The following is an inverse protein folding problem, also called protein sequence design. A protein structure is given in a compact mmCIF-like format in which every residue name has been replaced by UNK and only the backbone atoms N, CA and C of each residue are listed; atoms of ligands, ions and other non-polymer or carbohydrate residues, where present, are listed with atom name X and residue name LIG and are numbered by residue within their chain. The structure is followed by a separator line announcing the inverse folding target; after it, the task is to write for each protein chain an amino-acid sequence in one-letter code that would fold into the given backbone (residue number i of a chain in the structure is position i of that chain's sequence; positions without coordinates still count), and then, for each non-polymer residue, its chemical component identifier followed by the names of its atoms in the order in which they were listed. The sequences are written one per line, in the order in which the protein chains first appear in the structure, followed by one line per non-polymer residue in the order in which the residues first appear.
data_IF_564812981996
#
_entry.id   IF_564812981996
#
_cell.length_a   1.000
_cell.length_b   1.000
_cell.length_c   1.000
_cell.angle_alpha   90.00
_cell.angle_beta   90.00
_cell.angle_gamma   90.00
#
_symmetry.space_group_name_H-M   'P 1'
#
loop_
_entity.id
_entity.type
_entity.pdbx_description
1 polymer ?
#
# COMPACT_ATOMS: atom_id res chain seq x y z
N UNK A 1 2.84 3.93 27.30
CA UNK A 1 3.40 4.87 27.04
C UNK A 1 3.78 3.80 25.27
N UNK A 2 3.50 4.46 24.20
CA UNK A 2 4.01 3.55 22.93
C UNK A 2 5.36 4.49 22.64
N UNK A 3 6.12 3.65 22.98
CA UNK A 3 7.54 3.94 22.51
C UNK A 3 7.92 3.71 20.97
N UNK A 4 8.54 4.97 20.14
CA UNK A 4 8.76 4.67 18.98
C UNK A 4 9.93 3.65 18.79
N UNK A 5 10.34 2.92 17.68
CA UNK A 5 10.93 2.27 17.60
C UNK A 5 11.89 2.22 16.35
N UNK A 6 12.95 2.52 16.05
CA UNK A 6 13.13 2.64 15.19
C UNK A 6 14.63 1.82 14.64
N UNK A 7 14.55 0.92 13.39
CA UNK A 7 15.46 0.30 12.77
C UNK A 7 16.07 0.60 11.71
N UNK A 8 17.39 0.76 12.05
CA UNK A 8 18.29 1.29 10.97
C UNK A 8 19.26 -0.17 10.21
N UNK A 9 19.21 0.03 9.07
CA UNK A 9 19.81 -1.07 8.05
C UNK A 9 21.06 -0.13 7.02
N UNK A 10 22.09 -0.82 7.95
CA UNK A 10 23.19 -0.53 6.99
C UNK A 10 23.44 0.25 5.81
N UNK A 11 22.31 -0.37 4.97
CA UNK A 11 22.27 -0.25 3.55
C UNK A 11 20.67 -0.53 3.28
N UNK A 12 20.51 0.19 1.90
CA UNK A 12 19.20 0.04 0.98
C UNK A 12 18.67 -1.37 0.80
N UNK A 13 18.11 -2.15 0.75
CA UNK A 13 18.14 -3.83 0.65
C UNK A 13 17.39 -3.45 -0.37
N UNK A 14 17.30 -4.14 -1.46
CA UNK A 14 16.93 -5.05 -2.80
C UNK A 14 15.56 -5.18 -2.88
N UNK A 15 14.65 -3.89 -2.24
CA UNK A 15 13.10 -4.12 -2.27
C UNK A 15 12.34 -3.96 -0.93
N UNK A 16 11.38 -3.35 -0.90
CA UNK A 16 10.75 -2.99 0.27
C UNK A 16 9.91 -3.78 1.21
N UNK A 17 10.02 -5.39 0.71
CA UNK A 17 9.90 -6.77 1.45
C UNK A 17 10.58 -6.78 2.86
N UNK A 18 12.23 -6.77 1.99
CA UNK A 18 13.02 -6.65 2.79
C UNK A 18 13.41 -5.76 4.10
N UNK A 19 13.38 -4.78 3.89
CA UNK A 19 13.19 -3.47 4.34
C UNK A 19 11.99 -3.54 5.52
N UNK A 20 10.72 -3.72 5.43
CA UNK A 20 9.67 -4.23 6.20
C UNK A 20 10.36 -5.65 7.25
N UNK A 21 10.45 -6.53 6.43
CA UNK A 21 11.76 -7.54 7.34
C UNK A 21 12.48 -7.48 8.62
N UNK A 22 13.20 -6.16 8.30
CA UNK A 22 13.58 -5.61 9.53
C UNK A 22 13.27 -5.47 10.53
N UNK A 23 12.13 -4.30 10.18
CA UNK A 23 11.07 -3.89 11.07
C UNK A 23 9.98 -4.72 11.85
N UNK A 24 9.82 -5.80 11.31
CA UNK A 24 9.01 -7.15 11.97
C UNK A 24 9.67 -7.77 12.36
N UNK A 25 10.75 -7.72 12.91
CA UNK A 25 11.46 -8.48 13.95
C UNK A 25 11.35 -8.34 15.33
N UNK A 26 10.98 -6.93 15.43
CA UNK A 26 10.20 -6.45 16.68
C UNK A 26 8.44 -6.19 17.03
N UNK A 27 8.05 -6.69 16.18
CA UNK A 27 6.34 -6.78 16.48
C UNK A 27 6.47 -8.29 16.84
N UNK A 28 5.51 -8.08 17.51
CA UNK A 28 4.84 -9.66 18.44
C UNK A 28 4.28 -10.81 17.16
N UNK A 29 4.47 -11.79 16.90
CA UNK A 29 3.78 -12.84 15.62
C UNK A 29 2.30 -12.86 15.68
N UNK A 30 1.62 -12.64 16.79
CA UNK A 30 0.25 -12.79 16.66
C UNK A 30 -0.29 -11.40 16.78
N UNK A 31 0.50 -10.15 16.83
CA UNK A 31 -0.23 -9.03 16.63
C UNK A 31 -0.69 -8.54 15.32
N UNK A 32 -1.57 -7.83 15.05
CA UNK A 32 -2.03 -7.41 13.82
C UNK A 32 -1.32 -5.91 13.03
N UNK A 33 -1.03 -5.71 12.38
CA UNK A 33 -0.52 -4.43 12.08
C UNK A 33 -0.69 -3.97 10.54
N UNK A 34 -0.19 -2.54 10.57
CA UNK A 34 -0.79 -1.91 9.15
C UNK A 34 1.04 -1.32 8.95
N UNK A 35 1.20 -1.55 7.34
CA UNK A 35 2.34 -1.36 7.02
C UNK A 35 1.92 -0.11 5.85
N UNK A 36 2.88 0.86 6.18
CA UNK A 36 2.57 1.80 5.28
C UNK A 36 3.65 2.48 4.58
N UNK A 37 3.90 3.16 3.18
CA UNK A 37 5.12 3.65 2.88
C UNK A 37 5.44 5.37 3.82
N UNK A 38 6.44 6.03 3.79
CA UNK A 38 6.51 7.32 4.53
C UNK A 38 6.09 7.97 3.34
N UNK A 39 5.79 8.69 2.16
CA UNK A 39 5.79 9.23 1.29
C UNK A 39 4.31 9.75 0.08
N UNK A 40 3.45 9.02 1.12
CA UNK A 40 2.14 9.33 0.83
C UNK A 40 1.49 9.81 1.99
N UNK A 41 -0.10 10.21 2.22
CA UNK A 41 -1.32 10.58 2.76
C UNK A 41 -2.44 9.36 2.39
N UNK A 42 -3.00 9.15 3.23
CA UNK A 42 -4.66 8.29 2.73
C UNK A 42 -5.56 8.72 3.74
N UNK A 43 -6.76 9.00 2.82
CA UNK A 43 -8.08 8.98 3.93
C UNK A 43 -8.97 7.87 3.75
N UNK A 44 -8.89 7.06 4.70
CA UNK A 44 -10.08 6.28 5.20
C UNK A 44 -11.76 6.86 6.05
N UNK A 45 -13.06 6.47 5.43
CA UNK A 45 -13.74 6.86 6.18
C UNK A 45 -14.17 5.92 7.45
N UNK A 46 -14.51 6.63 8.26
CA UNK A 46 -14.34 6.28 10.08
C UNK A 46 -15.78 5.22 9.62
N UNK A 47 -16.10 5.22 8.97
CA UNK A 47 -17.70 3.78 8.90
C UNK A 47 -17.24 2.62 8.19
N UNK A 48 -15.92 2.74 6.96
CA UNK A 48 -15.45 1.62 6.64
C UNK A 48 -14.26 1.28 7.25
N UNK A 49 -13.38 2.13 8.03
CA UNK A 49 -12.58 1.78 8.75
C UNK A 49 -13.24 0.67 10.27
N UNK A 50 -14.24 1.37 10.36
CA UNK A 50 -14.63 0.66 11.75
C UNK A 50 -15.30 -0.43 11.92
N UNK A 51 -16.31 -0.29 10.57
CA UNK A 51 -16.72 -1.68 10.26
C UNK A 51 -15.69 -2.94 10.00
N UNK A 52 -14.44 -2.47 9.41
CA UNK A 52 -13.28 -3.47 9.21
C UNK A 52 -13.03 -3.70 10.36
N UNK A 53 -12.47 -2.93 11.25
CA UNK A 53 -11.81 -3.24 12.20
C UNK A 53 -12.40 -4.07 13.81
N UNK A 54 -13.96 -3.98 13.19
CA UNK A 54 -14.70 -4.45 14.16
C UNK A 54 -14.92 -6.26 13.92
N UNK A 55 -14.41 -6.41 12.80
CA UNK A 55 -15.13 -7.94 12.19
C UNK A 55 -13.91 -8.04 10.68
N UNK A 56 -12.48 -8.21 11.34
CA UNK A 56 -12.18 -8.13 9.86
C UNK A 56 -12.26 -9.57 9.37
N UNK A 57 -13.35 -10.04 8.45
CA UNK A 57 -13.23 -11.16 7.60
C UNK A 57 -12.90 -11.51 6.38
N UNK A 58 -11.03 -11.46 6.55
CA UNK A 58 -9.80 -11.48 5.81
C UNK A 58 -8.49 -11.75 6.97
N UNK A 59 -7.40 -12.16 6.17
CA UNK A 59 -5.81 -12.38 6.39
C UNK A 59 -4.93 -11.14 6.45
N UNK A 60 -5.30 -10.28 5.15
CA UNK A 60 -4.86 -9.05 4.70
C UNK A 60 -5.74 -8.49 4.14
N UNK A 61 -5.35 -7.11 4.06
CA UNK A 61 -6.06 -6.26 3.39
C UNK A 61 -5.54 -5.14 2.55
N UNK A 62 -5.64 -4.60 1.51
CA UNK A 62 -4.76 -4.09 0.58
C UNK A 62 -5.42 -2.29 0.76
N UNK A 63 -5.09 -1.17 0.67
CA UNK A 63 -5.79 -0.29 1.22
C UNK A 63 -5.98 0.30 -0.61
N UNK A 64 -6.84 0.93 -1.51
CA UNK A 64 -7.11 1.34 -2.55
C UNK A 64 -7.58 2.11 -2.93
N UNK A 65 -7.47 3.22 -3.49
CA UNK A 65 -7.51 4.19 -4.22
C UNK A 65 -8.57 4.05 -5.84
N UNK A 66 -9.54 4.54 -6.13
CA UNK A 66 -10.08 4.66 -7.64
C UNK A 66 -10.26 5.59 -7.86
N UNK A 67 -9.56 5.92 -9.59
CA UNK A 67 -9.87 7.50 -10.29
C UNK A 67 -8.71 8.47 -9.84
N UNK A 68 -7.82 7.92 -9.59
CA UNK A 68 -6.28 8.12 -9.12
C UNK A 68 -5.42 9.26 -10.54
N UNK A 69 -5.37 10.58 -10.97
CA UNK A 69 -5.60 10.82 -12.26
C UNK A 69 -3.69 10.79 -12.80
N UNK A 70 -2.90 10.33 -11.65
CA UNK A 70 -1.67 10.04 -11.99
C UNK A 70 -1.50 8.66 -12.66
N UNK A 71 -2.57 7.80 -12.62
CA UNK A 71 -2.44 6.12 -13.30
C UNK A 71 -2.85 6.89 -15.13
N UNK A 72 -3.43 7.95 -15.41
CA UNK A 72 -3.60 8.27 -17.00
C UNK A 72 -2.28 8.42 -17.35
N UNK A 73 -0.97 9.73 -16.55
CA UNK A 73 -0.09 9.78 -17.33
C UNK A 73 1.26 9.20 -17.36
N UNK A 74 0.89 8.12 -16.09
CA UNK A 74 2.14 7.08 -16.17
C UNK A 74 1.59 5.69 -15.61
N UNK A 75 0.83 4.89 -16.37
CA UNK A 75 0.20 4.00 -16.51
C UNK A 75 1.52 2.61 -15.61
N UNK A 76 2.04 2.47 -16.34
CA UNK A 76 3.48 1.24 -15.64
C UNK A 76 4.25 1.81 -14.46
N UNK A 77 3.46 2.81 -13.79
CA UNK A 77 4.29 3.38 -12.46
C UNK A 77 3.87 3.01 -11.14
N UNK A 78 2.70 2.17 -11.25
CA UNK A 78 1.99 1.65 -10.53
C UNK A 78 1.60 0.31 -10.18
N UNK A 79 0.80 -0.25 -9.28
CA UNK A 79 0.27 -1.76 -8.80
C UNK A 79 -1.04 -1.49 -8.96
N UNK A 80 -1.58 -2.29 -9.76
CA UNK A 80 -3.33 -2.21 -9.62
C UNK A 80 -3.70 -3.70 -8.93
N UNK A 81 -5.38 -3.45 -8.51
CA UNK A 81 -5.83 -4.93 -7.70
C UNK A 81 -6.49 -5.42 -8.69
N UNK A 82 -6.76 -6.51 -8.92
CA UNK A 82 -8.22 -7.50 -9.56
C UNK A 82 -8.72 -7.89 -8.27
N UNK A 83 -10.17 -7.19 -8.24
CA UNK A 83 -10.98 -7.77 -6.94
C UNK A 83 -12.62 -8.31 -7.42
N UNK A 84 -12.84 -8.71 -6.90
CA UNK A 84 -14.41 -9.62 -7.43
C UNK A 84 -15.44 -8.31 -6.65
N UNK A 85 -16.87 -8.40 -7.01
CA UNK A 85 -17.83 -7.43 -6.75
C UNK A 85 -17.97 -7.30 -4.63
N UNK A 86 -17.43 -8.42 -4.35
CA UNK A 86 -17.45 -8.47 -2.71
C UNK A 86 -16.25 -8.12 -2.66
N UNK A 87 -15.24 -7.26 -2.95
CA UNK A 87 -14.48 -6.97 -2.87
C UNK A 87 -13.02 -7.47 -2.38
N UNK A 88 -13.25 -8.75 -2.22
CA UNK A 88 -12.15 -10.23 -2.37
C UNK A 88 -11.16 -9.99 -3.49
N UNK A 89 -9.90 -9.70 -3.41
CA UNK A 89 -8.59 -9.35 -4.04
C UNK A 89 -8.20 -11.25 -4.85
N UNK A 90 -7.98 -10.96 -6.02
CA UNK A 90 -8.49 -12.19 -7.13
C UNK A 90 -6.56 -12.36 -7.30
N UNK A 91 -6.10 -11.42 -7.96
CA UNK A 91 -4.66 -10.81 -8.28
C UNK A 91 -4.25 -9.39 -7.63
N UNK A 92 -3.30 -9.31 -7.73
CA UNK A 92 -2.30 -7.55 -8.01
C UNK A 92 -1.78 -7.67 -9.37
N UNK A 93 -1.18 -6.55 -9.88
CA UNK A 93 -0.11 -6.84 -10.89
C UNK A 93 0.22 -5.25 -10.60
N UNK A 94 1.76 -5.47 -10.64
CA UNK A 94 2.78 -4.45 -10.52
C UNK A 94 3.47 -3.62 -11.39
N UNK A 95 3.26 -2.80 -11.64
CA UNK A 95 4.03 -1.88 -12.95
C UNK A 95 3.35 -2.35 -14.63
N UNK A 96 1.98 -2.74 -14.07
CA UNK A 96 1.60 -3.00 -15.15
C UNK A 96 0.18 -2.96 -15.09
N UNK A 97 -1.14 -1.80 -15.71
CA UNK A 97 -2.27 -2.00 -15.75
C UNK A 97 -2.74 -3.46 -16.43
N UNK A 98 -4.13 -3.71 -15.54
CA UNK A 98 -4.55 -4.43 -15.73
C UNK A 98 -6.31 -4.34 -16.53
N UNK A 99 -6.43 -3.08 -17.17
CA UNK A 99 -7.61 -2.93 -18.25
C UNK A 99 -7.17 -1.57 -18.86
N UNK A 100 -7.88 -1.61 -20.00
CA UNK A 100 -7.65 -0.17 -20.66
C UNK A 100 -7.86 0.81 -20.39
N UNK A 101 -8.78 1.00 -18.97
CA UNK A 101 -9.24 2.24 -18.19
C UNK A 101 -8.62 1.89 -16.85
N UNK A 102 -7.01 2.33 -16.48
CA UNK A 102 -6.35 1.99 -15.72
C UNK A 102 -7.28 3.26 -14.22
N UNK A 103 -7.49 4.23 -14.61
CA UNK A 103 -8.04 5.61 -13.78
C UNK A 103 -9.12 4.59 -13.31
N UNK A 104 -10.02 3.46 -13.85
CA UNK A 104 -11.16 2.66 -13.28
C UNK A 104 -10.86 1.74 -12.14
N UNK A 105 -9.13 1.11 -12.16
CA UNK A 105 -9.01 0.12 -11.83
C UNK A 105 -8.63 0.87 -10.18
N UNK A 106 -8.56 -0.63 -9.31
CA UNK A 106 -8.52 -0.27 -7.94
C UNK A 106 -7.00 -0.09 -7.68
N UNK A 107 -6.06 1.16 -7.75
CA UNK A 107 -4.68 1.75 -7.57
C UNK A 107 -4.07 0.89 -6.08
N UNK A 108 -3.03 0.35 -5.88
CA UNK A 108 -2.93 -0.46 -4.67
C UNK A 108 -1.79 1.41 -4.27
N UNK A 109 -1.59 1.31 -3.30
CA UNK A 109 -1.06 2.74 -2.59
C UNK A 109 0.42 2.58 -1.67
N UNK A 110 0.39 1.70 -1.69
CA UNK A 110 2.00 0.86 -0.31
C UNK A 110 1.36 0.62 1.31
N UNK A 111 0.16 0.70 1.14
CA UNK A 111 -0.97 0.79 2.82
C UNK A 111 -1.58 -0.48 2.70
N UNK A 112 -1.16 -1.24 3.82
CA UNK A 112 -1.60 -2.73 4.09
C UNK A 112 -1.76 -3.62 5.05
N UNK A 113 -2.83 -3.81 5.81
CA UNK A 113 -3.01 -4.25 7.08
C UNK A 113 -2.57 -5.95 7.17
N UNK A 114 -2.68 -6.71 8.48
CA UNK A 114 -2.42 -7.94 8.06
C UNK A 114 -3.37 -8.30 9.40
N UNK A 115 -3.39 -9.23 9.41
CA UNK A 115 -4.28 -10.08 10.52
C UNK A 115 -2.84 -10.32 11.69
N UNK A 116 -2.16 -10.90 11.51
CA UNK A 116 -0.87 -11.31 11.92
C UNK A 116 0.39 -10.60 11.28
N UNK A 117 1.12 -10.55 12.34
CA UNK A 117 2.78 -10.29 12.05
C UNK A 117 3.05 -11.15 11.42
N UNK A 118 2.99 -12.82 11.91
CA UNK A 118 3.37 -13.61 11.10
C UNK A 118 3.85 -14.08 9.72
N UNK A 119 2.21 -13.66 9.13
CA UNK A 119 1.33 -13.88 8.11
C UNK A 119 2.44 -12.96 6.73
N UNK A 120 2.72 -11.99 7.37
CA UNK A 120 3.78 -11.10 6.44
C UNK A 120 5.08 -11.46 6.15
N UNK A 121 5.39 -12.14 7.62
CA UNK A 121 6.95 -12.97 8.07
C UNK A 121 6.65 -14.16 6.96
N UNK A 122 5.94 -15.05 6.84
CA UNK A 122 5.63 -15.93 5.67
C UNK A 122 5.70 -15.79 4.58
N UNK A 123 4.79 -14.78 4.11
CA UNK A 123 4.56 -14.69 2.41
C UNK A 123 6.04 -13.65 2.26
N UNK A 124 7.14 -12.99 3.09
CA UNK A 124 8.42 -12.17 2.74
C UNK A 124 9.41 -13.98 2.63
N UNK A 125 9.02 -14.79 3.72
CA UNK A 125 10.10 -15.66 3.30
C UNK A 125 9.79 -16.66 2.32
N UNK A 126 8.72 -16.75 1.89
CA UNK A 126 8.46 -17.30 0.39
C UNK A 126 8.14 -16.35 -0.70
N UNK A 127 8.41 -15.16 -0.75
CA UNK A 127 8.91 -13.90 -1.93
C UNK A 127 10.56 -14.64 -1.94
N UNK A 128 11.45 -14.12 -0.74
CA UNK A 128 12.66 -14.63 -0.69
C UNK A 128 13.65 -15.95 -1.79
N UNK A 129 12.39 -17.19 -1.47
CA UNK A 129 12.50 -18.32 -2.09
C UNK A 129 12.62 -18.50 -3.52
N UNK A 130 11.69 -17.19 -4.14
CA UNK A 130 11.21 -16.92 -5.73
C UNK A 130 11.37 -15.82 -5.86
N UNK A 131 13.18 -15.87 -6.56
CA UNK A 131 13.98 -15.08 -7.16
C UNK A 131 12.90 -14.35 -8.25
N UNK A 132 12.37 -14.86 -9.04
CA UNK A 132 11.24 -14.91 -10.55
C UNK A 132 10.04 -13.89 -10.22
N UNK A 133 10.26 -14.03 -8.73
CA UNK A 133 8.90 -12.69 -8.55
C UNK A 133 9.48 -11.03 -8.19
N UNK A 134 10.76 -10.67 -8.52
CA UNK A 134 11.23 -9.81 -8.61
C UNK A 134 10.76 -9.02 -9.64
N UNK A 135 10.72 -7.49 -9.03
CA UNK A 135 10.28 -6.76 -10.45
C UNK A 135 11.54 -5.73 -10.82
N UNK A 136 12.34 -5.87 -11.56
CA UNK A 136 13.23 -4.69 -12.19
C UNK A 136 14.34 -5.05 -10.58
N UNK A 137 14.59 -6.23 -10.54
CA UNK A 137 15.53 -6.75 -9.68
C UNK A 137 15.12 -6.58 -8.11
N UNK A 138 14.05 -6.29 -7.75
CA UNK A 138 13.59 -5.85 -6.55
C UNK A 138 12.34 -6.57 -5.60
N UNK A 139 12.64 -6.65 -4.72
CA UNK A 139 11.33 -7.61 -4.18
C UNK A 139 10.28 -6.79 -3.67
N UNK A 140 9.14 -5.87 -4.53
CA UNK A 140 8.55 -4.89 -4.06
C UNK A 140 7.23 -6.29 -3.14
N UNK A 141 6.73 -5.46 -2.07
CA UNK A 141 6.29 -5.80 -1.04
C UNK A 141 4.55 -6.25 -1.62
N UNK A 142 4.25 -5.15 -3.11
CA UNK A 142 2.92 -5.15 -3.46
C UNK A 142 2.76 -6.49 -4.05
N UNK A 143 3.64 -7.67 -4.37
CA UNK A 143 3.70 -9.09 -5.16
C UNK A 143 2.99 -9.87 -3.87
N UNK A 144 3.44 -9.60 -2.39
CA UNK A 144 3.04 -10.65 -1.48
C UNK A 144 1.51 -10.65 -1.71
N UNK A 145 0.13 -10.03 -2.11
CA UNK A 145 -0.73 -10.51 -2.31
C UNK A 145 -1.29 -11.67 -3.21
N UNK A 146 0.07 -11.78 -4.07
CA UNK A 146 0.00 -13.36 -4.95
C UNK A 146 0.15 -14.34 -4.73
N UNK A 147 1.16 -14.34 -3.43
CA UNK A 147 1.64 -15.47 -2.76
C UNK A 147 0.60 -15.88 -1.22
N UNK A 148 0.31 -14.48 -1.15
CA UNK A 148 -1.25 -14.84 -0.13
C UNK A 148 -2.38 -15.79 -0.63
N UNK A 149 -2.77 -15.50 -1.80
CA UNK A 149 -3.77 -15.84 -3.04
C UNK A 149 -3.33 -17.24 -3.18
N UNK A 150 -2.06 -17.73 -3.62
CA UNK A 150 -2.03 -18.57 -4.52
C UNK A 150 -1.46 -19.67 -3.97
N UNK A 151 -0.57 -19.18 -3.21
CA UNK A 151 0.04 -20.32 -2.73
C UNK A 151 0.04 -20.74 -1.20
N UNK A 152 -0.25 -19.52 0.07
CA UNK A 152 -0.91 -19.84 1.25
C UNK A 152 -2.21 -19.88 1.49
N UNK A 153 -3.20 -19.86 0.57
CA UNK A 153 -4.60 -20.03 0.33
C UNK A 153 -5.29 -18.95 1.59
N UNK A 154 -4.73 -17.78 1.46
CA UNK A 154 -5.01 -16.86 2.90
C UNK A 154 -6.32 -15.52 1.46
N UNK A 155 -6.86 -15.36 3.03
CA UNK A 155 -8.12 -14.15 2.46
C UNK A 155 -7.72 -13.09 2.47
N UNK A 156 -7.57 -12.28 0.91
CA UNK A 156 -7.48 -10.80 1.18
C UNK A 156 -8.46 -10.16 0.33
N UNK A 157 -8.68 -8.77 0.89
CA UNK A 157 -9.85 -7.70 0.88
C UNK A 157 -9.16 -6.11 0.66
N UNK A 158 -10.13 -5.81 -0.32
CA UNK A 158 -9.47 -4.53 -1.02
C UNK A 158 -10.16 -3.64 0.95
N UNK A 159 -9.73 -2.30 1.07
CA UNK A 159 -10.01 -1.60 2.09
C UNK A 159 -10.25 -0.24 1.11
N UNK A 160 -11.40 0.43 0.55
CA UNK A 160 -11.21 1.71 -0.66
C UNK A 160 -11.18 2.70 0.58
N UNK A 161 -10.47 3.81 -0.28
CA UNK A 161 -9.78 5.18 0.06
C UNK A 161 -11.10 5.97 -0.14
N UNK A 162 -11.44 7.26 0.39
CA UNK A 162 -11.72 8.72 0.06
C UNK A 162 -10.56 9.51 -0.53
N UNK A 163 -9.44 9.23 -0.13
CA UNK A 163 -8.72 9.98 -0.39
C UNK A 163 -7.19 9.41 -0.31
N UNK A 164 -5.98 10.27 -1.51
CA UNK A 164 -5.35 9.49 -1.44
C UNK A 164 -4.22 10.71 -1.85
N UNK A 165 -3.05 11.05 -1.67
CA UNK A 165 -1.82 11.81 -2.11
C UNK A 165 -0.59 11.09 -1.94
N UNK A 166 0.49 11.74 -2.77
CA UNK A 166 1.87 11.02 -2.58
C UNK A 166 2.83 12.28 -2.95
N UNK A 167 4.17 12.09 -2.16
CA UNK A 167 4.95 12.47 -2.50
C UNK A 167 6.41 11.83 -2.58
N UNK A 168 6.44 10.86 -3.31
CA UNK A 168 7.52 9.82 -3.49
C UNK A 168 8.33 9.93 -4.95
N UNK A 169 8.07 11.26 -5.69
CA UNK A 169 8.45 11.69 -6.92
C UNK A 169 8.40 13.22 -7.04
N UNK A 170 9.26 14.20 -7.37
CA UNK A 170 9.55 15.68 -7.44
C UNK A 170 8.01 15.97 -7.85
N UNK A 171 7.31 15.47 -8.74
CA UNK A 171 6.29 15.99 -9.74
C UNK A 171 4.87 15.61 -8.85
N UNK A 172 4.80 14.36 -8.05
CA UNK A 172 3.70 14.08 -7.40
C UNK A 172 4.08 15.04 -5.70
N UNK A 173 5.26 15.46 -5.36
CA UNK A 173 5.55 16.66 -4.22
C UNK A 173 4.74 18.01 -4.75
N UNK A 174 5.79 18.25 -6.24
CA UNK A 174 4.63 19.88 -6.50
C UNK A 174 3.31 19.42 -7.09
N UNK A 175 2.99 18.25 -7.01
CA UNK A 175 1.10 18.33 -6.89
C UNK A 175 0.54 18.30 -5.50
N UNK A 176 1.18 17.70 -4.90
CA UNK A 176 0.73 17.70 -3.25
C UNK A 176 1.02 19.16 -2.40
N UNK A 177 1.91 19.36 -3.05
CA UNK A 177 2.78 21.24 -2.18
C UNK A 177 1.23 22.36 -2.90
N UNK A 178 1.17 22.10 -4.13
CA UNK A 178 -0.40 22.72 -5.08
C UNK A 178 -1.43 22.47 -3.97
N UNK A 179 -1.55 21.35 -3.75
CA UNK A 179 -2.79 20.91 -3.15
C UNK A 179 -2.63 21.66 -1.83
N UNK A 180 -1.80 21.50 -0.62
CA UNK A 180 -1.79 22.20 0.39
C UNK A 180 -1.94 24.13 0.36
N UNK A 181 -1.46 24.54 -0.38
CA UNK A 181 -0.82 25.92 -0.54
C UNK A 181 -2.62 26.29 -0.81
N UNK A 182 -3.06 25.68 -2.14
CA UNK A 182 -4.35 26.12 -2.44
C UNK A 182 -5.70 25.51 -1.68
N UNK A 183 -6.08 24.48 -0.58
CA UNK A 183 -7.03 24.30 0.04
C UNK A 183 -6.68 23.81 1.36
N UNK A 184 -5.53 23.98 1.80
CA UNK A 184 -5.38 23.50 3.05
C UNK A 184 -4.85 24.86 4.12
N UNK A 185 -4.15 25.58 3.37
CA UNK A 185 -3.45 26.89 4.01
C UNK A 185 -4.63 28.11 3.46
N UNK A 186 -5.67 28.42 4.32
CA UNK A 186 -6.33 29.81 4.03
C UNK A 186 -5.75 30.76 4.00
N UNK A 187 -4.71 30.99 5.22
CA UNK A 187 -3.82 32.08 5.71
C UNK A 187 -2.97 32.81 4.45
N UNK A 188 -2.16 32.05 3.54
CA UNK A 188 -1.45 32.43 2.59
C UNK A 188 -2.99 32.89 1.22
N UNK A 189 -4.25 33.19 1.35
CA UNK A 189 -4.53 33.17 0.66
C UNK A 189 -4.96 35.18 0.50
N UNK A 190 -4.70 35.55 1.83
CA UNK A 190 -5.08 37.01 1.87
C UNK A 190 -3.83 37.73 1.61
N UNK A 191 -2.54 37.04 1.33
CA UNK A 191 -1.63 38.13 0.90
C UNK A 191 -1.01 38.23 -0.76
N UNK A 192 -1.93 37.60 -1.59
CA UNK A 192 -1.78 37.66 -2.87
C UNK A 192 -2.98 38.96 -3.56
N UNK A 193 -3.93 39.30 -3.31
CA UNK A 193 -4.84 40.30 -3.71
C UNK A 193 -4.72 41.31 -3.33
#
# INVERSE_FOLDING_TARGET
SCATKVVSLPTTPDGQALSTEAGLREIHPEQDLIVSSCDHGIVVSDDIWSKFHKNPDCDAAIFTITGFPGVLRRPEAYAYVKAETDLTVSSVSVKKPISPTPDRDPLLVGTFWFKKAKLLKEGIEVMKRHPELRVNGELYLDSIFNIFINKLNLKVRIIPLSGYINWGDPQSLAEALYWEENFLNPDKRRSRV
#
